data_IF_547152316465
#
_entry.id   IF_547152316465
#
_cell.length_a   1.000
_cell.length_b   1.000
_cell.length_c   1.000
_cell.angle_alpha   90.00
_cell.angle_beta   90.00
_cell.angle_gamma   90.00
#
_symmetry.space_group_name_H-M   'P 1'
#
loop_
_entity.id
_entity.type
_entity.pdbx_description
1 polymer ?
#
# COMPACT_ATOMS: atom_id res chain seq x y z
N UNK A 1 11.52 0.40 -15.89
CA UNK A 1 9.98 0.73 -15.79
C UNK A 1 9.40 1.02 -14.55
N UNK A 2 8.59 1.95 -13.49
CA UNK A 2 8.50 1.47 -12.61
C UNK A 2 6.70 2.00 -12.49
N UNK A 3 5.70 0.95 -11.99
CA UNK A 3 4.45 1.26 -12.35
C UNK A 3 3.49 0.66 -11.20
N UNK A 4 2.45 1.99 -10.90
CA UNK A 4 1.29 1.34 -10.52
C UNK A 4 0.63 0.30 -11.14
N UNK A 5 -0.06 -0.71 -11.09
CA UNK A 5 -0.01 -1.43 -12.06
C UNK A 5 -1.90 -1.63 -12.66
N UNK A 6 -2.40 -1.86 -13.21
CA UNK A 6 -3.80 -1.81 -14.13
C UNK A 6 -5.06 -1.93 -12.93
N UNK A 7 -4.74 -3.07 -12.59
CA UNK A 7 -5.42 -3.91 -11.57
C UNK A 7 -5.00 -4.23 -10.18
N UNK A 8 -5.38 -3.60 -9.34
CA UNK A 8 -4.65 -4.04 -7.74
C UNK A 8 -5.66 -5.10 -7.09
N UNK A 9 -6.62 -5.60 -7.90
CA UNK A 9 -8.18 -6.72 -7.03
C UNK A 9 -7.58 -7.56 -7.60
N UNK A 10 -8.95 -8.21 -8.26
CA UNK A 10 -8.95 -9.73 -8.73
C UNK A 10 -8.51 -10.13 -9.88
N UNK A 11 -7.60 -9.35 -10.29
CA UNK A 11 -7.15 -9.06 -11.33
C UNK A 11 -5.31 -9.24 -11.05
N UNK A 12 -5.25 -8.83 -10.29
CA UNK A 12 -3.42 -8.55 -9.80
C UNK A 12 -2.46 -9.07 -10.24
N UNK A 13 -3.22 -10.44 -10.29
CA UNK A 13 -1.96 -11.47 -11.52
C UNK A 13 -1.72 -11.14 -12.78
N UNK A 14 -2.56 -10.61 -13.65
CA UNK A 14 -2.88 -10.42 -14.84
C UNK A 14 -2.20 -9.07 -15.16
N UNK A 15 -1.83 -8.32 -14.14
CA UNK A 15 -1.43 -7.12 -13.96
C UNK A 15 -0.04 -6.89 -13.37
N UNK A 16 0.19 -7.92 -12.70
CA UNK A 16 2.74 -8.15 -12.89
C UNK A 16 2.80 -9.16 -14.16
N UNK A 17 1.96 -9.99 -14.76
CA UNK A 17 2.28 -10.28 -16.35
C UNK A 17 2.43 -9.23 -17.24
N UNK A 18 1.23 -8.10 -16.72
CA UNK A 18 1.47 -7.48 -17.86
C UNK A 18 3.21 -6.47 -17.59
N UNK A 19 3.37 -6.21 -16.16
CA UNK A 19 4.54 -5.38 -16.01
C UNK A 19 5.58 -6.68 -16.35
N UNK A 20 5.60 -7.49 -16.19
CA UNK A 20 6.67 -8.67 -16.66
C UNK A 20 6.77 -8.76 -18.11
N UNK A 21 6.08 -8.31 -19.17
CA UNK A 21 5.50 -8.28 -20.44
C UNK A 21 6.25 -7.36 -20.98
N UNK A 22 6.14 -5.89 -20.62
CA UNK A 22 6.55 -4.81 -20.82
C UNK A 22 8.40 -4.66 -20.84
N UNK A 23 8.46 -5.27 -19.68
CA UNK A 23 10.12 -5.35 -19.47
C UNK A 23 10.90 -6.34 -20.13
N UNK A 24 10.03 -7.47 -20.81
CA UNK A 24 10.99 -8.49 -21.65
C UNK A 24 11.09 -7.98 -23.37
N UNK A 25 9.52 -7.00 -23.32
CA UNK A 25 9.44 -6.67 -24.89
C UNK A 25 10.17 -5.25 -25.55
N UNK A 26 10.63 -4.30 -23.95
CA UNK A 26 11.16 -3.30 -24.07
C UNK A 26 12.64 -3.20 -23.87
N UNK A 27 13.00 -4.05 -23.55
CA UNK A 27 14.54 -4.74 -22.61
C UNK A 27 14.65 -3.65 -21.69
N UNK A 28 13.56 -3.60 -20.53
CA UNK A 28 14.35 -2.68 -19.12
C UNK A 28 14.05 -3.19 -18.02
N UNK A 29 14.83 -3.33 -17.17
CA UNK A 29 14.25 -3.53 -15.51
C UNK A 29 12.72 -2.79 -15.11
N UNK A 30 12.08 -3.88 -15.07
CA UNK A 30 10.73 -3.38 -13.99
C UNK A 30 10.56 -3.50 -12.69
N UNK A 31 9.70 -2.85 -12.30
CA UNK A 31 9.27 -2.23 -11.11
C UNK A 31 7.93 -2.47 -10.68
N UNK A 32 7.50 -3.47 -9.73
CA UNK A 32 5.69 -3.54 -9.47
C UNK A 32 5.90 -2.23 -8.35
N UNK A 33 5.43 -1.16 -8.43
CA UNK A 33 5.45 -0.38 -6.82
C UNK A 33 4.39 -0.65 -5.79
N UNK A 34 4.31 -0.26 -4.33
CA UNK A 34 3.57 -0.47 -3.71
C UNK A 34 2.55 -2.00 -3.79
N UNK A 35 3.43 -3.10 -3.88
CA UNK A 35 2.41 -4.25 -4.31
C UNK A 35 1.45 -4.27 -3.85
N UNK A 36 0.32 -4.75 -3.91
CA UNK A 36 -1.00 -4.80 -3.47
C UNK A 36 -1.88 -6.19 -3.78
N UNK A 37 -2.59 -7.15 -3.21
CA UNK A 37 -3.21 -8.21 -3.58
C UNK A 37 -4.92 -7.35 -2.59
N UNK A 38 -5.22 -6.42 -3.57
CA UNK A 38 -6.04 -5.89 -2.90
C UNK A 38 -7.75 -6.20 -3.44
N UNK A 39 -8.13 -7.52 -3.45
CA UNK A 39 -9.13 -8.09 -3.51
C UNK A 39 -9.12 -9.73 -2.55
N UNK A 40 -9.82 -9.55 -1.70
CA UNK A 40 -10.47 -11.02 -1.12
C UNK A 40 -10.07 -12.35 -1.98
N UNK A 41 -10.39 -12.29 -2.89
CA UNK A 41 -10.36 -13.39 -4.10
C UNK A 41 -8.79 -13.85 -4.05
N UNK A 42 -7.90 -12.59 -3.72
CA UNK A 42 -6.45 -12.72 -4.20
C UNK A 42 -5.35 -13.20 -2.39
N UNK A 43 -6.54 -12.32 -1.63
CA UNK A 43 -5.88 -12.70 -0.24
C UNK A 43 -5.02 -13.98 -0.15
N UNK A 44 -4.00 -14.21 0.70
CA UNK A 44 -3.37 -15.48 1.34
C UNK A 44 -2.62 -16.38 0.45
N UNK A 45 -2.68 -15.32 -1.03
CA UNK A 45 -1.78 -16.05 -2.28
C UNK A 45 -0.41 -15.85 -2.23
N UNK A 46 0.48 -14.94 -2.02
CA UNK A 46 1.85 -14.16 -2.32
C UNK A 46 2.41 -15.58 -2.30
N UNK A 47 2.81 -16.52 -0.95
CA UNK A 47 3.56 -17.16 -0.88
C UNK A 47 3.42 -18.69 -1.97
N UNK A 48 2.46 -18.32 -2.34
CA UNK A 48 2.17 -19.45 -3.31
C UNK A 48 2.05 -19.01 -4.70
N UNK A 49 1.82 -17.46 -5.17
CA UNK A 49 2.38 -17.21 -6.80
C UNK A 49 3.26 -16.53 -6.67
N UNK A 50 3.92 -15.77 -6.17
CA UNK A 50 5.09 -14.90 -6.63
C UNK A 50 6.27 -15.69 -6.45
N UNK A 51 6.49 -16.89 -5.73
CA UNK A 51 7.67 -17.11 -6.31
C UNK A 51 8.07 -17.79 -7.68
N UNK A 52 6.70 -18.50 -8.65
CA UNK A 52 6.46 -18.53 -9.84
C UNK A 52 6.80 -17.40 -10.92
N UNK A 53 6.42 -15.81 -10.27
CA UNK A 53 6.50 -14.90 -10.82
C UNK A 53 7.89 -14.26 -11.03
N UNK A 54 8.70 -14.82 -10.04
CA UNK A 54 9.91 -13.98 -9.55
C UNK A 54 10.77 -14.76 -10.83
N UNK A 55 10.40 -16.53 -10.88
CA UNK A 55 11.79 -17.07 -10.92
C UNK A 55 11.26 -17.30 -13.12
N UNK A 56 10.31 -16.95 -13.45
CA UNK A 56 9.88 -16.54 -14.71
C UNK A 56 10.64 -15.22 -15.10
N UNK A 57 10.50 -14.33 -14.54
CA UNK A 57 11.21 -12.69 -14.98
C UNK A 57 12.82 -13.46 -14.32
N UNK A 58 13.14 -14.32 -13.87
CA UNK A 58 14.86 -14.44 -13.95
C UNK A 58 14.86 -15.30 -15.57
N UNK A 59 14.10 -16.74 -15.32
CA UNK A 59 14.01 -17.48 -16.87
C UNK A 59 14.02 -16.44 -17.77
N UNK A 60 13.26 -15.62 -18.62
CA UNK A 60 12.76 -14.39 -19.54
C UNK A 60 13.89 -13.21 -19.24
N UNK A 61 15.01 -13.30 -18.22
CA UNK A 61 16.57 -12.44 -18.62
C UNK A 61 15.27 -10.63 -17.71
N UNK A 62 14.17 -10.81 -17.47
CA UNK A 62 13.88 -9.55 -17.08
C UNK A 62 14.36 -9.53 -15.23
N UNK A 63 14.61 -8.34 -15.00
CA UNK A 63 15.69 -7.41 -13.94
C UNK A 63 14.14 -7.13 -13.16
N UNK A 64 12.99 -8.04 -12.67
CA UNK A 64 12.02 -7.55 -11.95
C UNK A 64 12.33 -7.19 -10.21
N UNK A 65 11.98 -6.04 -10.11
CA UNK A 65 11.44 -5.97 -8.80
C UNK A 65 9.85 -5.55 -8.47
N UNK A 66 10.05 -5.39 -7.19
CA UNK A 66 8.52 -4.74 -6.17
C UNK A 66 8.89 -3.64 -4.96
N UNK A 67 8.27 -3.32 -4.50
CA UNK A 67 8.12 -2.41 -3.54
C UNK A 67 6.52 -2.39 -2.73
N UNK A 68 6.84 -2.33 -1.24
CA UNK A 68 6.02 -2.44 -0.14
C UNK A 68 5.58 -2.03 1.00
N UNK A 69 4.99 -1.01 1.59
CA UNK A 69 4.69 -0.47 2.61
C UNK A 69 4.22 -1.76 3.92
N UNK A 70 4.41 -1.69 5.08
CA UNK A 70 4.25 -2.75 5.99
C UNK A 70 2.84 -2.21 7.10
N UNK A 71 1.45 -2.46 5.76
CA UNK A 71 0.32 -2.00 6.16
C UNK A 71 -0.51 -2.76 5.22
N UNK A 72 -1.64 -3.60 5.98
CA UNK A 72 -2.56 -4.15 5.51
C UNK A 72 -3.91 -3.27 4.61
N UNK A 73 -3.67 -2.04 4.55
CA UNK A 73 -5.19 -1.35 4.17
C UNK A 73 -4.25 -0.11 3.48
N UNK A 74 -4.61 0.35 2.19
CA UNK A 74 -4.46 1.76 1.57
C UNK A 74 -5.27 2.80 1.88
N UNK A 75 -4.87 3.80 0.79
CA UNK A 75 -5.80 4.92 1.23
C UNK A 75 -5.81 5.61 -0.32
N UNK A 76 -6.69 6.07 -0.33
CA UNK A 76 -7.44 6.43 -1.51
C UNK A 76 -8.63 7.61 -1.90
N UNK A 77 -9.17 7.85 -2.38
CA UNK A 77 -10.66 8.60 -2.96
C UNK A 77 -12.21 7.00 -2.37
N UNK A 78 -12.70 7.60 -2.17
CA UNK A 78 -14.24 6.30 -2.13
C UNK A 78 -14.02 5.74 -3.55
N UNK A 79 -13.77 6.32 -5.08
CA UNK A 79 -14.65 6.05 -5.99
C UNK A 79 -13.54 5.90 -6.47
N UNK A 80 -12.43 5.23 -5.82
CA UNK A 80 -11.80 3.89 -6.39
C UNK A 80 -11.71 2.04 -5.90
N UNK A 81 -13.11 2.44 -4.91
CA UNK A 81 -13.70 0.89 -4.72
C UNK A 81 -14.51 0.61 -5.66
N UNK A 82 -15.04 1.28 -6.64
CA UNK A 82 -15.58 0.93 -8.23
C UNK A 82 -14.81 1.33 -9.09
N UNK A 83 -13.82 0.48 -9.91
CA UNK A 83 -12.76 1.09 -10.91
C UNK A 83 -13.33 1.51 -11.92
N UNK A 84 -14.25 0.73 -12.69
CA UNK A 84 -15.31 0.82 -13.75
C UNK A 84 -16.22 2.66 -13.69
N UNK A 85 -15.80 2.78 -12.49
CA UNK A 85 -16.86 4.51 -12.08
C UNK A 85 -18.35 3.99 -12.84
N UNK A 86 -18.85 2.92 -12.13
CA UNK A 86 -20.02 2.98 -12.56
C UNK A 86 -20.94 2.46 -10.99
N UNK A 87 -20.87 3.88 -10.28
CA UNK A 87 -21.21 4.56 -9.27
C UNK A 87 -22.45 4.01 -8.54
N UNK A 88 -23.51 4.13 -9.25
CA UNK A 88 -24.82 4.05 -8.96
C UNK A 88 -25.31 2.77 -9.72
N UNK A 89 -24.78 1.77 -10.34
CA UNK A 89 -24.86 0.62 -9.89
C UNK A 89 -24.97 -0.10 -8.84
N UNK A 90 -25.95 -0.71 -8.30
CA UNK A 90 -25.62 -1.66 -7.31
C UNK A 90 -25.49 -2.71 -6.90
N UNK A 91 -25.38 -3.21 -8.23
CA UNK A 91 -24.80 -4.72 -8.52
C UNK A 91 -23.53 -5.08 -8.33
N UNK A 92 -23.13 -3.88 -8.79
CA UNK A 92 -21.55 -3.43 -9.43
C UNK A 92 -20.45 -2.95 -7.61
N UNK A 93 -21.61 -1.97 -6.80
CA UNK A 93 -21.42 -1.31 -5.66
C UNK A 93 -21.35 -2.51 -4.84
N UNK A 94 -22.40 -3.46 -4.71
CA UNK A 94 -22.10 -4.33 -3.63
C UNK A 94 -20.72 -5.58 -4.05
N UNK A 95 -20.88 -6.08 -5.44
CA UNK A 95 -19.74 -6.65 -5.38
C UNK A 95 -18.33 -6.11 -5.27
N UNK A 96 -18.03 -4.46 -5.25
CA UNK A 96 -16.76 -4.23 -5.06
C UNK A 96 -16.82 -3.82 -3.37
N UNK A 97 -17.64 -3.84 -3.14
CA UNK A 97 -17.19 -3.77 -1.27
C UNK A 97 -17.45 -5.19 -0.79
N UNK A 98 -17.66 -6.18 -1.17
CA UNK A 98 -17.51 -7.19 -1.52
C UNK A 98 -16.28 -7.45 -1.57
N UNK A 99 -15.27 -7.34 -2.58
CA UNK A 99 -14.04 -7.46 -2.96
C UNK A 99 -13.14 -7.27 -1.68
N UNK A 100 -13.36 -5.70 -1.40
CA UNK A 100 -12.60 -5.39 -0.61
C UNK A 100 -12.96 -5.87 0.78
N UNK A 101 -13.52 -6.77 1.24
CA UNK A 101 -13.82 -7.19 2.18
C UNK A 101 -14.70 -7.18 2.99
N UNK A 102 -15.64 -5.89 2.55
CA UNK A 102 -17.11 -5.59 3.15
C UNK A 102 -17.09 -4.32 3.80
N UNK A 103 -18.32 -3.98 3.76
CA UNK A 103 -17.89 -2.38 4.63
C UNK A 103 -17.33 -1.94 5.28
N UNK A 104 -17.41 -2.86 6.48
CA UNK A 104 -16.73 -2.71 7.94
C UNK A 104 -15.02 -3.06 7.74
N UNK A 105 -14.57 -2.75 6.45
CA UNK A 105 -13.24 -2.47 6.02
C UNK A 105 -13.03 -1.53 5.56
N UNK A 106 -13.63 -0.45 4.99
CA UNK A 106 -13.51 0.80 4.40
C UNK A 106 -14.27 2.06 5.65
N UNK A 107 -12.71 2.54 5.92
CA UNK A 107 -13.08 3.69 6.61
C UNK A 107 -13.18 5.03 6.29
N UNK A 108 -13.96 6.16 6.40
CA UNK A 108 -14.23 7.02 6.01
C UNK A 108 -13.01 7.96 6.71
N UNK A 109 -12.33 8.51 5.94
CA UNK A 109 -11.03 9.83 6.56
C UNK A 109 -11.61 11.28 6.85
N UNK A 110 -12.13 11.53 5.92
CA UNK A 110 -13.02 13.39 5.64
C UNK A 110 -14.34 12.81 4.90
N UNK A 111 -15.50 13.44 5.46
CA UNK A 111 -16.59 13.96 4.21
C UNK A 111 -17.27 14.90 5.17
N UNK A 112 -17.10 16.02 4.35
CA UNK A 112 -17.78 17.26 4.49
C UNK A 112 -18.81 17.97 4.86
N UNK A 113 -20.00 16.85 4.19
CA UNK A 113 -21.05 17.11 4.39
C UNK A 113 -21.72 16.98 5.91
N UNK A 114 -21.14 16.08 6.32
CA UNK A 114 -21.26 15.70 7.87
C UNK A 114 -19.50 14.78 8.57
N UNK A 115 -19.16 15.98 8.80
CA UNK A 115 -17.60 16.02 9.51
C UNK A 115 -17.59 14.77 10.84
N UNK A 116 -18.94 14.42 11.62
CA UNK A 116 -19.04 13.57 12.46
C UNK A 116 -18.92 12.16 12.08
N UNK A 117 -19.16 12.11 10.72
CA UNK A 117 -18.55 10.63 10.23
C UNK A 117 -17.12 10.05 10.08
N UNK A 118 -15.89 11.14 10.12
CA UNK A 118 -14.86 11.31 9.88
C UNK A 118 -14.49 9.97 10.70
N UNK A 119 -13.63 9.06 10.38
CA UNK A 119 -13.00 7.44 11.29
C UNK A 119 -14.09 6.75 11.51
N UNK A 120 -15.29 6.66 10.70
CA UNK A 120 -16.28 5.80 10.84
C UNK A 120 -16.16 4.84 9.49
N UNK A 121 -16.48 3.46 9.98
CA UNK A 121 -16.77 2.64 8.51
C UNK A 121 -17.87 2.73 8.16
N UNK A 122 -17.74 2.83 6.30
CA UNK A 122 -18.77 2.53 5.93
C UNK A 122 -20.04 1.62 6.33
N UNK A 123 -19.75 0.44 6.79
CA UNK A 123 -21.17 -0.10 7.82
C UNK A 123 -21.66 0.61 8.69
N UNK A 124 -20.75 1.39 9.60
CA UNK A 124 -21.45 2.40 10.92
C UNK A 124 -21.87 3.61 10.55
N UNK A 125 -21.70 3.70 9.39
CA UNK A 125 -23.06 4.85 8.73
C UNK A 125 -23.85 4.43 7.87
N UNK A 126 -24.09 3.34 7.58
CA UNK A 126 -25.17 2.56 6.83
C UNK A 126 -25.83 2.54 8.28
N UNK A 127 -25.62 1.94 9.28
CA UNK A 127 -26.57 1.97 10.39
C UNK A 127 -27.15 2.96 11.09
N UNK A 128 -25.90 3.98 10.61
CA UNK A 128 -26.26 5.52 11.29
C UNK A 128 -27.53 6.24 10.11
N UNK A 129 -27.72 6.05 9.56
CA UNK A 129 -28.87 6.51 8.28
C UNK A 129 -29.65 5.70 8.22
N UNK A 130 -29.44 4.11 8.75
CA UNK A 130 -30.70 3.03 8.12
C UNK A 130 -31.11 2.88 7.10
N UNK A 131 -29.76 2.90 6.28
CA UNK A 131 -29.18 2.55 5.09
C UNK A 131 -28.28 1.51 4.93
N UNK A 132 -28.72 0.41 3.43
CA UNK A 132 -28.01 -0.50 3.27
C UNK A 132 -26.47 -0.10 2.96
N UNK A 133 -25.07 -0.23 3.11
CA UNK A 133 -23.81 -0.22 2.64
C UNK A 133 -23.91 0.25 1.21
N UNK A 134 -24.38 -0.35 0.37
CA UNK A 134 -24.77 0.52 -0.91
C UNK A 134 -25.15 1.88 -0.98
N UNK A 135 -26.47 1.71 -0.53
CA UNK A 135 -27.10 2.57 -1.02
C UNK A 135 -26.21 3.93 0.19
N UNK A 136 -25.98 3.75 1.55
CA UNK A 136 -24.52 4.83 1.84
C UNK A 136 -23.48 5.24 0.82
N UNK A 137 -22.53 4.21 0.43
CA UNK A 137 -21.82 4.62 -0.18
C UNK A 137 -22.27 5.60 -2.01
N UNK A 138 -23.31 4.85 -2.59
CA UNK A 138 -23.77 5.82 -3.32
C UNK A 138 -24.65 7.57 -2.99
N UNK A 139 -25.22 7.54 -1.87
CA UNK A 139 -25.06 8.59 -1.00
C UNK A 139 -23.98 9.74 -1.17
N UNK A 140 -23.28 8.83 -0.25
CA UNK A 140 -21.69 10.23 -0.08
C UNK A 140 -21.12 9.75 -1.57
N UNK A 141 -20.92 9.50 -2.35
CA UNK A 141 -20.32 9.62 -3.89
C UNK A 141 -21.55 10.81 -4.43
N UNK A 142 -22.49 10.23 -4.29
CA UNK A 142 -23.83 11.58 -5.10
C UNK A 142 -23.46 12.95 -4.40
N UNK A 143 -23.00 12.90 -3.00
CA UNK A 143 -23.45 14.29 -2.47
C UNK A 143 -21.79 14.79 -2.80
N UNK A 144 -20.97 13.93 -3.10
CA UNK A 144 -19.38 14.53 -3.52
C UNK A 144 -18.83 14.75 -4.81
N UNK A 145 -20.30 15.51 -5.73
CA UNK A 145 -19.85 15.56 -7.53
C UNK A 145 -20.61 14.35 -7.79
N UNK A 146 -21.15 13.51 -8.02
CA UNK A 146 -21.91 12.50 -8.35
C UNK A 146 -21.02 11.43 -9.67
N UNK A 147 -21.45 11.67 -10.44
CA UNK A 147 -20.25 10.58 -11.67
C UNK A 147 -19.15 11.86 -11.96
N UNK A 148 -19.57 13.08 -12.50
CA UNK A 148 -18.24 14.02 -13.12
C UNK A 148 -17.07 14.44 -12.52
N UNK A 149 -16.86 13.61 -11.95
CA UNK A 149 -15.56 13.50 -11.55
C UNK A 149 -14.97 14.04 -10.07
N UNK A 150 -13.85 13.59 -9.26
CA UNK A 150 -13.46 14.20 -8.03
C UNK A 150 -13.86 15.83 -8.04
N UNK A 151 -14.20 16.09 -7.29
CA UNK A 151 -13.91 17.41 -6.59
C UNK A 151 -13.11 18.25 -5.64
N UNK A 152 -13.22 19.30 -5.16
CA UNK A 152 -12.38 19.53 -4.14
C UNK A 152 -12.80 18.72 -2.71
N UNK A 153 -14.03 18.20 -2.65
CA UNK A 153 -14.60 17.37 -1.37
C UNK A 153 -14.74 16.00 -1.58
N UNK A 154 -13.75 15.61 -2.43
CA UNK A 154 -13.72 14.31 -2.88
C UNK A 154 -13.69 13.48 -1.47
N UNK A 155 -14.17 12.50 -0.86
CA UNK A 155 -13.72 11.61 0.50
C UNK A 155 -12.70 10.94 0.14
N UNK A 156 -12.08 10.79 1.23
CA UNK A 156 -10.60 9.95 0.98
C UNK A 156 -11.21 8.78 1.92
N UNK A 157 -10.65 7.92 1.65
CA UNK A 157 -10.89 6.56 2.74
C UNK A 157 -9.13 5.78 2.92
N UNK A 158 -9.79 4.74 4.00
CA UNK A 158 -9.08 3.65 3.93
C UNK A 158 -9.55 2.36 3.61
N UNK A 159 -8.97 1.87 2.98
CA UNK A 159 -9.37 0.58 2.57
C UNK A 159 -8.90 -1.22 3.06
N UNK A 160 -9.10 -1.92 3.46
CA UNK A 160 -8.64 -3.10 3.95
C UNK A 160 -7.85 -3.75 1.69
N UNK A 161 -6.58 -3.98 1.97
CA UNK A 161 -5.64 -4.45 0.73
C UNK A 161 -5.06 -5.82 0.71
N UNK A 162 -4.82 -6.16 1.93
CA UNK A 162 -4.04 -7.43 1.82
C UNK A 162 -4.38 -7.96 3.31
N UNK A 163 -4.19 -9.84 3.53
CA UNK A 163 -3.89 -10.44 4.67
C UNK A 163 -2.34 -10.27 5.16
N UNK A 164 -2.21 -10.21 6.54
CA UNK A 164 -0.89 -10.02 6.94
C UNK A 164 0.55 -10.59 6.74
N UNK A 165 -0.49 -12.16 6.46
CA UNK A 165 0.83 -12.86 5.97
C UNK A 165 1.20 -12.88 4.52
N UNK A 166 -0.01 -12.22 3.56
CA UNK A 166 0.64 -11.55 2.22
C UNK A 166 1.89 -10.57 2.52
N UNK A 167 1.60 -9.34 3.07
CA UNK A 167 2.10 -8.37 3.95
C UNK A 167 3.57 -9.03 4.14
N UNK A 168 3.51 -10.14 5.29
CA UNK A 168 4.99 -10.19 5.56
C UNK A 168 5.81 -11.57 4.86
N UNK A 169 5.13 -12.03 3.57
CA UNK A 169 5.79 -12.50 2.49
C UNK A 169 6.77 -11.57 1.88
N UNK A 170 5.47 -10.22 1.46
CA UNK A 170 6.43 -9.26 0.59
C UNK A 170 7.43 -8.98 1.19
N UNK A 171 7.61 -8.57 2.86
CA UNK A 171 8.45 -8.07 3.45
C UNK A 171 9.69 -9.10 3.93
N UNK A 172 9.37 -10.53 3.83
CA UNK A 172 10.15 -11.50 4.07
C UNK A 172 11.14 -11.34 2.62
N UNK A 173 10.76 -11.16 1.46
CA UNK A 173 11.27 -11.46 0.29
C UNK A 173 12.99 -10.65 -0.07
N UNK A 174 13.71 -11.10 -0.59
CA UNK A 174 14.76 -10.36 -0.56
C UNK A 174 15.07 -9.33 -1.89
N UNK A 175 14.29 -9.25 -3.12
CA UNK A 175 13.56 -8.61 -3.93
C UNK A 175 12.42 -7.75 -4.38
N UNK A 176 11.74 -7.78 -2.68
CA UNK A 176 10.98 -6.67 -2.63
C UNK A 176 11.85 -5.88 -1.57
N UNK A 177 11.53 -4.72 -2.39
CA UNK A 177 12.04 -2.84 -1.58
C UNK A 177 10.76 -2.63 -0.68
N UNK A 178 11.44 -1.81 0.36
CA UNK A 178 10.32 -1.15 0.95
C UNK A 178 10.28 0.26 0.52
N UNK A 179 8.79 0.84 0.54
CA UNK A 179 8.55 2.15 -0.03
C UNK A 179 7.44 2.91 1.44
N UNK A 180 6.99 3.79 1.47
CA UNK A 180 6.00 4.47 2.11
C UNK A 180 4.80 4.69 1.44
N UNK A 181 4.54 4.89 0.31
CA UNK A 181 3.10 5.24 -0.07
C UNK A 181 2.68 6.55 0.71
N UNK A 182 3.62 7.39 1.29
CA UNK A 182 3.17 7.80 2.02
C UNK A 182 3.17 9.65 1.54
N UNK A 183 2.44 10.21 2.39
CA UNK A 183 2.20 11.80 1.87
C UNK A 183 2.66 12.17 3.59
N UNK A 184 2.73 13.66 3.23
CA UNK A 184 3.35 14.43 4.54
C UNK A 184 2.60 14.62 5.47
N UNK A 185 1.48 14.88 5.05
CA UNK A 185 0.27 15.31 5.90
C UNK A 185 -0.89 14.31 5.27
N UNK A 186 -0.96 13.20 5.03
CA UNK A 186 -1.29 12.09 4.62
C UNK A 186 -2.40 11.55 6.19
N UNK A 187 -3.91 11.17 5.99
CA UNK A 187 -4.29 10.37 7.02
C UNK A 187 -3.82 8.69 6.97
N UNK A 188 -2.88 8.39 6.31
CA UNK A 188 -2.51 7.06 6.58
C UNK A 188 -1.21 6.87 7.39
N UNK A 189 -1.20 6.09 8.21
CA UNK A 189 0.62 6.09 8.97
C UNK A 189 1.72 5.63 8.56
N UNK A 190 1.26 5.52 7.05
CA UNK A 190 2.49 4.84 6.07
C UNK A 190 3.54 5.85 6.24
N UNK A 191 3.44 7.23 6.35
CA UNK A 191 3.81 8.41 5.93
C UNK A 191 4.97 8.38 6.80
N UNK A 192 4.68 8.29 7.94
CA UNK A 192 5.33 8.41 9.37
C UNK A 192 6.48 7.03 9.69
N UNK A 193 5.25 5.77 9.35
CA UNK A 193 5.42 4.93 10.61
C UNK A 193 5.78 3.69 9.81
N UNK A 194 6.05 3.99 7.86
CA UNK A 194 6.92 2.58 7.56
C UNK A 194 7.72 1.53 7.62
N UNK A 195 9.16 2.87 7.90
CA UNK A 195 10.65 2.24 8.20
C UNK A 195 10.33 2.00 9.50
N UNK A 196 9.87 2.71 9.87
CA UNK A 196 9.67 2.42 11.67
C UNK A 196 9.34 1.01 11.97
N UNK A 197 8.00 0.89 11.39
CA UNK A 197 7.18 -0.65 11.60
C UNK A 197 7.95 -1.55 11.29
N UNK A 198 8.83 -1.69 10.24
CA UNK A 198 9.95 -2.59 9.28
C UNK A 198 10.90 -2.89 10.47
N UNK A 199 11.71 -2.31 11.08
CA UNK A 199 12.22 -1.98 11.40
C UNK A 199 12.19 -2.80 13.41
N UNK A 200 11.05 -2.19 13.49
CA UNK A 200 10.68 -2.40 15.10
C UNK A 200 9.81 -3.88 15.44
N UNK A 201 8.64 -3.63 14.27
CA UNK A 201 7.79 -4.79 14.60
C UNK A 201 8.36 -5.96 13.56
N UNK A 202 8.72 -5.85 12.28
CA UNK A 202 8.46 -7.37 11.84
C UNK A 202 10.33 -7.92 12.07
N UNK A 203 11.48 -6.96 12.21
CA UNK A 203 12.62 -6.83 12.41
C UNK A 203 12.88 -7.27 14.12
N UNK A 204 12.75 -6.50 14.88
CA UNK A 204 12.69 -6.97 15.81
C UNK A 204 11.95 -7.93 16.55
N UNK A 205 10.80 -7.99 16.64
CA UNK A 205 9.61 -8.46 16.95
C UNK A 205 9.26 -9.20 16.34
N UNK A 206 9.02 -9.74 15.54
CA UNK A 206 8.60 -10.56 14.88
C UNK A 206 10.01 -11.58 14.57
N UNK A 207 11.06 -11.21 14.30
CA UNK A 207 12.22 -11.76 13.94
C UNK A 207 11.77 -12.71 12.33
N UNK A 208 11.09 -11.35 11.26
CA UNK A 208 10.93 -12.07 10.36
C UNK A 208 11.87 -12.27 9.24
N UNK A 209 12.53 -10.98 9.37
CA UNK A 209 13.96 -10.58 8.48
C UNK A 209 14.95 -10.80 9.04
N UNK A 210 16.55 -10.44 9.02
CA UNK A 210 17.85 -9.90 9.57
C UNK A 210 17.72 -8.44 9.60
N UNK A 211 17.86 -7.56 10.45
CA UNK A 211 18.33 -6.26 10.25
C UNK A 211 18.91 -6.02 9.05
N UNK A 212 20.47 -6.17 8.95
CA UNK A 212 20.58 -6.23 7.77
C UNK A 212 20.48 -6.13 6.11
N UNK A 213 19.08 -7.22 5.81
CA UNK A 213 18.67 -7.39 5.28
C UNK A 213 17.65 -6.20 4.87
N UNK A 214 17.15 -6.01 6.33
CA UNK A 214 15.72 -4.79 6.09
C UNK A 214 16.61 -3.35 5.76
N UNK A 215 17.62 -3.75 6.09
CA UNK A 215 18.85 -2.06 5.77
C UNK A 215 19.05 -2.26 4.07
N UNK A 216 19.47 -3.06 3.81
CA UNK A 216 19.85 -3.01 2.31
C UNK A 216 18.66 -3.07 1.35
N UNK A 217 17.49 -3.52 1.87
CA UNK A 217 15.75 -3.32 1.16
C UNK A 217 15.97 -1.82 1.43
N UNK A 218 16.14 -1.19 2.45
CA UNK A 218 15.67 0.62 2.24
C UNK A 218 16.63 1.31 1.96
N UNK A 219 18.04 1.12 1.34
CA UNK A 219 19.06 1.44 0.97
C UNK A 219 19.51 1.21 -0.25
N UNK A 220 20.31 0.21 -0.31
CA UNK A 220 21.30 -0.50 -1.49
C UNK A 220 20.41 -1.28 -2.35
N UNK A 221 19.43 -1.58 -2.00
CA UNK A 221 18.60 -2.17 -3.17
C UNK A 221 17.98 -1.43 -4.27
N UNK A 222 17.45 -0.15 -3.23
CA UNK A 222 16.58 0.68 -3.89
C UNK A 222 17.53 1.85 -4.77
N UNK A 223 18.95 1.61 -3.89
CA UNK A 223 19.76 2.59 -5.01
C UNK A 223 20.30 2.31 -6.10
N UNK A 224 20.54 0.50 -6.23
CA UNK A 224 20.87 -0.53 -7.17
C UNK A 224 19.68 -0.12 -8.55
N UNK A 225 18.44 0.09 -8.20
CA UNK A 225 17.27 -0.15 -9.32
C UNK A 225 17.36 1.38 -9.90
N UNK A 226 17.52 1.87 -8.96
CA UNK A 226 17.41 3.32 -9.41
C UNK A 226 18.66 4.27 -9.88
N UNK A 227 19.85 3.20 -10.08
CA UNK A 227 20.79 3.90 -10.42
C UNK A 227 21.56 4.45 -10.00
N UNK A 228 21.05 4.77 -8.69
CA UNK A 228 22.35 5.79 -7.83
C UNK A 228 23.43 5.48 -7.89
N UNK A 229 24.67 5.88 -8.50
CA UNK A 229 25.79 5.27 -8.43
C UNK A 229 26.49 5.83 -6.57
N UNK A 230 26.30 6.61 -6.29
CA UNK A 230 26.68 7.38 -4.95
C UNK A 230 26.11 7.73 -3.39
N UNK A 231 24.88 6.50 -3.50
CA UNK A 231 24.05 6.24 -2.20
C UNK A 231 24.07 4.81 -2.02
N UNK A 232 23.18 4.67 -0.66
CA UNK A 232 22.44 3.44 -0.41
C UNK A 232 23.61 2.69 0.38
N UNK A 233 24.98 2.71 0.57
CA UNK A 233 25.95 2.24 1.37
C UNK A 233 26.75 3.68 1.87
N UNK A 234 27.61 3.11 3.21
CA UNK A 234 28.26 3.91 3.49
C UNK A 234 29.78 3.51 2.73
N UNK A 235 30.38 4.46 2.03
CA UNK A 235 31.80 3.90 1.40
C UNK A 235 32.09 5.38 1.22
N UNK A 236 33.64 5.35 0.58
CA UNK A 236 34.43 6.92 0.88
C UNK A 236 33.55 7.16 -0.74
N UNK A 237 34.24 8.62 -0.81
CA UNK A 237 33.19 9.34 -1.78
C UNK A 237 31.20 9.17 -2.25
N UNK A 238 30.80 8.86 -1.18
CA UNK A 238 29.82 8.26 -1.27
C UNK A 238 28.98 9.68 -0.83
N UNK A 239 27.61 10.00 -0.92
CA UNK A 239 27.07 11.03 -0.25
C UNK A 239 26.50 10.81 1.12
N UNK A 240 26.76 11.65 1.90
CA UNK A 240 26.37 11.41 3.60
C UNK A 240 25.30 11.35 3.97
N UNK A 241 24.12 10.96 3.68
CA UNK A 241 22.98 10.76 3.81
C UNK A 241 22.59 9.71 5.01
N UNK A 242 22.97 10.03 6.22
CA UNK A 242 23.00 9.07 7.02
C UNK A 242 21.77 9.41 7.93
N UNK A 243 21.35 7.98 8.58
CA UNK A 243 19.88 8.28 9.23
C UNK A 243 21.08 6.95 10.61
N UNK A 244 20.99 7.53 11.98
CA UNK A 244 21.12 7.24 13.20
C UNK A 244 19.77 6.67 14.14
N UNK A 245 20.04 5.52 14.64
CA UNK A 245 18.68 4.75 14.93
C UNK A 245 18.94 3.77 16.06
N UNK A 246 18.50 3.97 17.17
CA UNK A 246 18.17 2.86 17.86
C UNK A 246 17.88 1.28 18.07
N UNK A 247 18.29 0.13 17.14
CA UNK A 247 17.33 -0.89 17.30
C UNK A 247 16.69 -1.36 18.04
N UNK A 248 16.91 -0.80 19.12
CA UNK A 248 16.42 -1.72 20.63
C UNK A 248 15.41 -1.18 20.84
N UNK A 249 15.12 -0.06 20.82
CA UNK A 249 14.33 1.06 21.16
C UNK A 249 13.13 1.60 19.68
N UNK A 250 13.77 1.19 18.41
CA UNK A 250 12.89 2.06 17.17
C UNK A 250 11.87 1.34 16.98
N UNK A 251 10.44 1.77 16.78
CA UNK A 251 9.11 1.65 16.43
C UNK A 251 8.31 2.87 15.98
N UNK A 252 7.34 2.42 15.33
CA UNK A 252 6.00 3.16 14.55
C UNK A 252 5.36 3.65 15.83
N UNK A 253 4.86 4.96 16.10
CA UNK A 253 3.52 5.16 17.33
C UNK A 253 2.42 5.73 16.27
N UNK A 254 2.93 6.04 14.54
CA UNK A 254 1.71 6.39 14.04
C UNK A 254 0.53 5.44 13.94
N UNK A 255 -0.59 5.64 14.38
CA UNK A 255 -2.38 5.33 14.10
C UNK A 255 -3.16 5.50 13.45
N UNK A 256 -4.36 5.17 12.78
CA UNK A 256 -5.07 5.83 11.71
C UNK A 256 -5.93 6.91 12.92
N UNK A 257 -5.68 6.73 14.01
CA UNK A 257 -6.33 7.80 14.98
C UNK A 257 -5.07 9.23 14.74
N UNK A 258 -3.87 9.10 15.10
CA UNK A 258 -2.75 9.66 14.83
C UNK A 258 -1.58 9.47 13.85
N UNK A 259 -1.80 9.68 12.39
CA UNK A 259 -0.97 9.20 11.42
C UNK A 259 0.16 9.20 11.36
N UNK A 260 0.57 10.97 11.77
CA UNK A 260 1.75 11.66 11.69
C UNK A 260 2.54 11.82 13.30
N UNK A 261 2.09 10.50 14.19
CA UNK A 261 2.39 10.68 15.57
C UNK A 261 4.11 10.14 15.32
N UNK A 262 5.37 10.78 15.65
CA UNK A 262 6.74 10.49 15.42
C UNK A 262 6.77 9.35 16.12
N UNK A 263 7.83 8.59 15.52
CA UNK A 263 8.45 7.21 15.89
C UNK A 263 9.29 7.49 17.14
N UNK A 264 9.53 6.11 18.33
CA UNK A 264 10.92 6.43 18.99
C UNK A 264 11.79 5.83 18.38
N UNK A 265 13.45 5.68 18.75
CA UNK A 265 14.20 5.33 18.56
C UNK A 265 15.26 5.82 17.15
N UNK A 266 14.76 7.09 16.80
CA UNK A 266 15.16 7.71 15.81
C UNK A 266 15.19 8.98 16.08
N UNK A 267 15.95 9.73 16.31
CA UNK A 267 15.95 11.21 17.05
C UNK A 267 15.59 12.01 15.84
N UNK A 268 14.76 12.89 16.37
CA UNK A 268 13.72 13.89 15.10
C UNK A 268 14.84 14.48 14.93
N UNK A 269 14.90 14.91 13.36
CA UNK A 269 15.78 15.94 12.60
C UNK A 269 14.90 16.96 12.50
#
# INVERSE_FOLDING_TARGET
>A
YISHVRDEASRTFDSFDEVLRIGREAGLPVEITHIKMGSTSVWHQAAKRMPELFERARREGVDLKADVYPYTFWHSTIRVIVPDRDYFNPQKVEQALAENGGAQNIRIVNYAPEEALAGKTLAEIAAHWQLTPVEAYMRIVKATGGADGPNEQDVNVLGTSMSEDDVSWFIAHPEIMFCTDGALHGAHPRGAGSYPRILGHYVREQKLLPLELAIHKMTGLPAAQLHLADRGRIAPGYVADLVVFDPATVIDRSTVEKPLEPPLGIPGV
#
